data_IF_099763990720
#
_entry.id   IF_099763990720
#
_cell.length_a   1.000
_cell.length_b   1.000
_cell.length_c   1.000
_cell.angle_alpha   90.00
_cell.angle_beta   90.00
_cell.angle_gamma   90.00
#
_symmetry.space_group_name_H-M   'P 1'
#
loop_
_entity.id
_entity.type
_entity.pdbx_description
1 polymer ?
#
# COMPACT_ATOMS: atom_id res chain seq x y z
N UNK A 1 -45.05 33.15 20.08
CA UNK A 1 -45.99 31.98 19.51
C UNK A 1 -45.76 31.01 19.49
N UNK A 2 -44.53 29.96 20.19
CA UNK A 2 -44.43 30.05 21.40
C UNK A 2 -45.49 29.21 21.87
N UNK A 3 -45.12 27.69 22.24
CA UNK A 3 -45.90 26.21 22.63
C UNK A 3 -46.04 25.16 21.70
N UNK A 4 -44.79 24.88 21.06
CA UNK A 4 -44.82 23.16 21.07
C UNK A 4 -43.41 22.47 20.99
N UNK A 5 -43.59 21.42 22.11
CA UNK A 5 -42.32 20.46 22.61
C UNK A 5 -42.18 20.79 24.07
N UNK A 6 -42.86 20.69 25.28
CA UNK A 6 -42.44 20.54 26.40
C UNK A 6 -43.58 18.72 26.70
N UNK A 7 -42.71 17.58 26.69
CA UNK A 7 -42.89 16.16 27.54
C UNK A 7 -42.33 15.46 26.94
N UNK A 8 -41.68 14.95 27.93
CA UNK A 8 -40.97 13.40 28.21
C UNK A 8 -39.63 13.24 28.33
N UNK A 9 -39.17 13.33 29.57
CA UNK A 9 -39.51 12.39 30.16
C UNK A 9 -38.78 11.24 30.81
N UNK A 10 -37.92 11.64 32.44
CA UNK A 10 -36.91 10.97 32.75
C UNK A 10 -37.43 9.25 33.10
N UNK A 11 -36.65 8.22 33.44
CA UNK A 11 -36.73 7.39 33.67
C UNK A 11 -36.22 6.11 33.55
N UNK A 12 -35.21 4.62 33.81
CA UNK A 12 -34.56 4.69 34.94
C UNK A 12 -33.49 3.54 34.82
N UNK A 13 -32.73 3.43 35.90
CA UNK A 13 -31.70 2.10 36.04
C UNK A 13 -32.53 1.03 36.36
N UNK A 14 -31.43 -0.09 35.60
CA UNK A 14 -31.57 -1.21 36.13
C UNK A 14 -30.16 -2.40 36.03
N UNK A 15 -29.77 -2.44 37.40
CA UNK A 15 -28.88 -3.92 37.63
C UNK A 15 -29.30 -5.00 37.46
N UNK A 16 -28.51 -5.81 36.73
CA UNK A 16 -28.80 -7.21 37.57
C UNK A 16 -27.14 -8.18 37.07
N UNK A 17 -26.44 -8.91 37.88
CA UNK A 17 -25.60 -9.76 37.75
C UNK A 17 -26.70 -10.90 37.53
N UNK A 18 -25.78 -11.90 36.81
CA UNK A 18 -26.15 -13.41 37.20
C UNK A 18 -25.06 -14.41 36.76
N UNK A 19 -24.53 -15.20 37.23
CA UNK A 19 -23.17 -16.65 37.28
C UNK A 19 -23.60 -17.48 35.62
N UNK A 20 -22.47 -17.75 35.20
CA UNK A 20 -21.61 -19.05 35.66
C UNK A 20 -22.01 -20.45 35.10
N UNK A 21 -21.46 -21.11 34.41
CA UNK A 21 -21.26 -22.88 34.54
C UNK A 21 -20.43 -23.21 33.88
N UNK A 22 -19.57 -23.82 34.81
CA UNK A 22 -18.78 -24.84 33.95
C UNK A 22 -19.65 -26.52 33.68
N UNK A 23 -18.55 -26.45 32.70
CA UNK A 23 -19.11 -28.41 32.39
C UNK A 23 -17.89 -28.72 31.67
N UNK A 24 -17.05 -29.94 32.75
CA UNK A 24 -15.92 -30.50 32.15
C UNK A 24 -16.46 -31.81 31.55
N UNK A 25 -16.10 -32.19 30.35
CA UNK A 25 -15.78 -33.38 29.95
C UNK A 25 -14.99 -34.30 29.89
N UNK A 26 -14.61 -35.14 30.07
CA UNK A 26 -13.36 -36.49 30.32
C UNK A 26 -13.74 -37.48 28.86
N UNK A 27 -13.11 -37.79 28.26
CA UNK A 27 -12.94 -38.81 27.23
C UNK A 27 -11.59 -39.48 26.96
N UNK A 28 -11.37 -40.92 27.91
CA UNK A 28 -10.23 -41.74 27.58
C UNK A 28 -9.99 -42.09 26.21
N UNK A 29 -8.74 -42.09 25.47
CA UNK A 29 -8.61 -42.81 24.62
C UNK A 29 -6.67 -43.05 24.37
N UNK A 30 -6.81 -44.71 23.97
CA UNK A 30 -5.99 -45.56 24.12
C UNK A 30 -5.40 -45.67 22.90
N UNK A 31 -4.05 -45.87 23.30
CA UNK A 31 -2.57 -46.99 22.55
C UNK A 31 -2.50 -46.88 21.17
N UNK A 32 -1.45 -46.06 20.47
CA UNK A 32 -1.00 -46.66 19.29
C UNK A 32 0.58 -46.41 18.92
N UNK A 33 1.32 -47.26 18.99
CA UNK A 33 2.82 -47.03 18.75
C UNK A 33 3.25 -47.30 17.03
N UNK A 34 3.96 -46.58 16.45
CA UNK A 34 4.58 -47.29 15.41
C UNK A 34 5.55 -46.06 14.56
N UNK A 35 6.74 -46.82 15.23
CA UNK A 35 8.04 -46.59 14.49
C UNK A 35 8.02 -46.32 13.26
N UNK A 36 8.96 -45.38 12.70
CA UNK A 36 9.81 -45.46 11.47
C UNK A 36 10.87 -44.53 11.61
N UNK A 37 12.20 -44.47 12.33
CA UNK A 37 12.98 -44.09 11.89
C UNK A 37 14.29 -44.50 10.61
N UNK A 38 14.94 -43.68 10.18
CA UNK A 38 15.93 -43.65 9.01
C UNK A 38 15.62 -43.11 7.60
N UNK A 39 16.08 -42.26 7.14
CA UNK A 39 17.44 -42.36 6.06
C UNK A 39 18.25 -41.33 5.86
N UNK A 40 19.19 -41.01 6.59
CA UNK A 40 20.42 -40.08 6.06
C UNK A 40 21.13 -40.87 5.07
N UNK A 41 21.79 -39.56 4.35
CA UNK A 41 23.26 -40.10 3.64
C UNK A 41 23.28 -39.81 2.23
N UNK A 42 24.19 -38.84 2.02
CA UNK A 42 25.25 -39.16 0.94
C UNK A 42 24.85 -38.27 -0.34
N UNK A 43 25.08 -37.10 -1.07
CA UNK A 43 26.54 -36.99 -1.65
C UNK A 43 27.63 -36.07 -1.40
N UNK A 44 28.99 -36.04 -1.84
CA UNK A 44 30.04 -35.09 -1.90
C UNK A 44 31.42 -36.26 -2.99
N UNK A 45 31.68 -35.41 -3.93
CA UNK A 45 33.10 -35.64 -4.81
C UNK A 45 32.63 -34.93 -5.93
N UNK A 46 33.56 -34.75 -6.96
CA UNK A 46 35.16 -34.40 -7.35
C UNK A 46 35.40 -33.87 -8.37
N UNK A 47 36.29 -32.52 -8.06
CA UNK A 47 37.62 -32.55 -8.96
C UNK A 47 37.85 -31.03 -8.90
N UNK A 48 39.43 -30.86 -8.76
CA UNK A 48 40.57 -31.05 -9.47
C UNK A 48 40.91 -30.97 -10.65
N UNK A 49 42.05 -30.25 -11.77
CA UNK A 49 43.18 -29.97 -11.21
C UNK A 49 43.32 -28.79 -12.04
N UNK A 50 44.88 -28.25 -11.38
CA UNK A 50 45.87 -27.87 -12.66
C UNK A 50 46.65 -26.85 -12.51
N UNK A 51 47.73 -27.01 -12.18
CA UNK A 51 49.23 -26.13 -12.06
C UNK A 51 49.44 -25.26 -13.49
N UNK A 52 50.24 -24.33 -13.05
CA UNK A 52 51.24 -23.76 -13.69
C UNK A 52 51.80 -23.08 -14.08
N UNK A 53 53.30 -22.02 -13.60
CA UNK A 53 54.18 -21.44 -14.57
C UNK A 53 54.01 -19.97 -15.12
N UNK A 54 54.64 -18.73 -14.27
CA UNK A 54 55.83 -18.38 -14.02
C UNK A 54 56.35 -17.14 -14.76
N UNK A 55 56.98 -16.72 -14.03
CA UNK A 55 57.43 -14.84 -14.63
C UNK A 55 57.17 -13.71 -14.50
N UNK A 56 58.04 -12.84 -13.93
CA UNK A 56 58.83 -12.16 -13.12
C UNK A 56 58.93 -11.09 -13.30
N UNK A 57 59.36 -10.28 -12.04
CA UNK A 57 60.75 -9.55 -11.61
C UNK A 57 60.59 -8.01 -12.35
N UNK A 58 61.01 -7.21 -11.23
CA UNK A 58 61.56 -6.10 -11.32
C UNK A 58 60.85 -4.93 -10.34
N UNK A 59 62.50 -5.14 -9.96
CA UNK A 59 62.72 -3.63 -8.87
C UNK A 59 62.65 -2.39 -8.81
N UNK A 60 62.48 -1.80 -7.56
CA UNK A 60 63.03 -0.16 -7.22
C UNK A 60 62.35 0.90 -6.68
N UNK A 61 61.99 1.19 -5.61
CA UNK A 61 62.81 2.72 -5.65
C UNK A 61 62.48 3.59 -4.09
N UNK A 62 63.32 3.53 -2.87
CA UNK A 62 63.08 3.97 -1.75
C UNK A 62 62.53 5.56 -1.79
N UNK A 63 62.79 5.91 -0.72
CA UNK A 63 62.09 7.53 -0.59
C UNK A 63 61.41 7.67 0.90
N UNK A 64 62.32 7.89 1.87
CA UNK A 64 62.14 8.70 2.69
C UNK A 64 61.18 9.80 3.78
N UNK A 65 60.19 9.18 4.77
CA UNK A 65 60.76 9.82 6.14
C UNK A 65 60.82 10.90 5.82
N UNK A 66 59.75 11.59 7.02
CA UNK A 66 59.44 12.62 7.72
C UNK A 66 57.98 13.01 8.87
N UNK A 67 57.95 12.75 10.35
CA UNK A 67 57.56 13.24 10.72
C UNK A 67 56.96 14.89 11.22
N UNK A 68 56.15 15.59 11.52
CA UNK A 68 56.26 16.48 12.33
C UNK A 68 54.98 16.72 12.36
N UNK A 69 54.52 16.74 13.81
CA UNK A 69 53.34 17.68 14.56
C UNK A 69 53.57 18.86 14.77
N UNK A 70 52.88 19.83 14.06
CA UNK A 70 52.48 21.25 14.46
C UNK A 70 51.17 22.15 14.80
N UNK A 71 50.74 22.47 15.45
CA UNK A 71 49.72 23.25 15.19
C UNK A 71 48.69 22.74 16.18
N UNK A 72 49.10 22.64 17.41
CA UNK A 72 48.01 23.10 19.07
C UNK A 72 48.41 24.60 18.73
N UNK A 73 47.62 25.32 18.37
CA UNK A 73 47.36 27.05 19.17
C UNK A 73 45.79 27.58 18.17
N UNK A 74 44.53 27.62 18.58
CA UNK A 74 44.04 28.72 18.33
C UNK A 74 42.73 28.07 19.08
N UNK A 75 42.57 28.65 20.40
CA UNK A 75 41.97 28.44 21.14
C UNK A 75 42.07 30.14 22.07
N UNK A 76 41.58 31.38 21.20
CA UNK A 76 41.17 32.29 22.39
C UNK A 76 40.49 33.66 21.23
N UNK A 77 39.49 34.30 21.38
CA UNK A 77 38.65 35.37 20.96
C UNK A 77 38.03 35.22 20.10
N UNK A 78 36.80 35.13 19.73
CA UNK A 78 35.60 35.26 18.92
C UNK A 78 34.19 36.03 19.76
N UNK A 79 34.38 36.67 21.16
CA UNK A 79 32.86 36.92 21.56
C UNK A 79 33.06 38.45 22.02
N UNK A 80 33.38 39.24 20.61
CA UNK A 80 33.48 40.79 21.06
C UNK A 80 33.40 41.45 19.37
N UNK A 81 32.38 40.91 18.54
CA UNK A 81 32.29 41.45 17.18
C UNK A 81 30.76 41.09 16.45
N UNK A 82 29.82 40.75 17.47
CA UNK A 82 28.17 40.73 17.17
C UNK A 82 27.42 42.02 17.90
N UNK A 83 27.33 43.19 17.51
CA UNK A 83 26.62 44.34 18.09
C UNK A 83 25.09 43.45 18.06
N UNK A 84 24.43 44.72 18.92
CA UNK A 84 23.29 44.58 19.59
C UNK A 84 22.26 45.20 18.80
N UNK A 85 21.37 44.39 18.62
CA UNK A 85 19.98 44.72 17.31
C UNK A 85 19.11 44.69 18.15
N UNK A 86 18.78 45.49 18.50
CA UNK A 86 17.33 46.08 19.26
C UNK A 86 16.52 45.56 18.26
N UNK A 87 15.76 44.41 18.79
CA UNK A 87 15.08 43.81 18.08
C UNK A 87 13.29 43.71 18.64
N UNK A 88 12.83 44.50 19.73
CA UNK A 88 11.51 44.97 20.24
C UNK A 88 11.65 46.48 19.99
N UNK A 89 10.77 46.36 19.35
CA UNK A 89 9.23 47.68 18.96
C UNK A 89 8.20 47.58 17.91
N UNK A 90 7.19 47.04 17.93
CA UNK A 90 6.14 47.23 17.57
C UNK A 90 5.98 47.64 15.88
N UNK A 91 4.97 46.89 15.42
CA UNK A 91 4.11 47.10 15.23
C UNK A 91 2.92 46.01 14.19
N UNK A 92 1.70 45.69 14.81
CA UNK A 92 1.02 44.34 13.96
C UNK A 92 0.52 45.29 12.54
N UNK A 93 1.10 44.61 11.38
CA UNK A 93 0.33 44.55 10.29
C UNK A 93 0.50 43.85 9.53
N UNK A 94 -0.90 42.71 9.26
CA UNK A 94 -1.41 41.55 9.26
C UNK A 94 -0.66 41.44 7.53
N UNK A 95 0.21 40.60 7.52
CA UNK A 95 0.85 40.21 5.83
C UNK A 95 0.01 39.10 5.60
N UNK A 96 -0.77 39.66 4.83
CA UNK A 96 -0.83 38.85 3.32
C UNK A 96 0.27 38.64 2.66
N UNK A 97 0.52 37.33 2.12
CA UNK A 97 0.95 37.00 1.73
C UNK A 97 0.77 36.42 -0.10
N UNK A 98 0.50 37.73 -0.65
CA UNK A 98 0.38 37.42 -1.85
C UNK A 98 1.81 36.88 -2.63
N UNK A 99 1.88 35.85 -2.93
CA UNK A 99 2.04 34.99 -3.65
C UNK A 99 1.98 35.69 -4.73
N UNK A 100 3.40 35.65 -5.57
CA UNK A 100 3.40 36.81 -7.15
C UNK A 100 2.34 35.63 -7.83
N UNK A 101 1.10 36.86 -8.37
CA UNK A 101 0.43 36.73 -9.25
C UNK A 101 1.50 37.47 -10.20
N UNK A 102 1.76 36.20 -11.18
CA UNK A 102 2.53 36.70 -12.64
C UNK A 102 1.24 36.82 -13.39
N UNK A 103 0.97 38.83 -13.63
CA UNK A 103 0.41 38.53 -14.53
C UNK A 103 0.41 38.32 -15.68
N UNK A 104 -0.42 37.76 -16.63
CA UNK A 104 -0.70 37.19 -17.58
C UNK A 104 -0.40 37.80 -18.85
N UNK A 105 0.61 38.24 -19.42
CA UNK A 105 1.30 39.24 -20.39
C UNK A 105 0.29 39.43 -21.55
N UNK A 106 -0.89 39.57 -21.32
CA UNK A 106 -2.04 39.85 -22.56
C UNK A 106 -1.66 38.69 -23.82
N UNK A 107 -0.78 37.71 -23.58
CA UNK A 107 -1.28 37.15 -24.91
C UNK A 107 -2.38 35.80 -25.13
N UNK A 108 -3.05 36.10 -26.10
CA UNK A 108 -4.09 34.80 -26.94
C UNK A 108 -3.93 33.42 -26.66
N UNK A 109 -4.49 33.09 -25.74
CA UNK A 109 -4.17 31.72 -25.26
C UNK A 109 -4.05 30.51 -26.00
N UNK A 110 -3.09 30.06 -26.21
CA UNK A 110 -2.57 29.32 -27.96
C UNK A 110 -3.69 28.39 -28.18
N UNK A 111 -3.71 28.09 -29.83
CA UNK A 111 -4.84 27.39 -30.27
C UNK A 111 -5.46 27.96 -31.48
N UNK A 112 -5.68 26.96 -32.53
CA UNK A 112 -6.41 27.23 -33.35
C UNK A 112 -7.97 27.87 -33.23
N UNK A 113 -8.37 28.36 -33.78
CA UNK A 113 -10.08 28.40 -32.87
C UNK A 113 -10.55 28.29 -34.43
N UNK A 114 -12.19 27.93 -34.02
CA UNK A 114 -12.58 26.97 -35.43
C UNK A 114 -14.04 27.41 -34.62
N UNK A 115 -14.60 28.05 -35.84
CA UNK A 115 -16.08 28.07 -35.34
C UNK A 115 -16.91 27.23 -35.79
N UNK A 116 -18.26 26.62 -34.92
CA UNK A 116 -18.98 25.45 -35.07
C UNK A 116 -20.51 25.78 -35.28
N UNK A 117 -21.18 25.01 -35.97
CA UNK A 117 -22.60 25.56 -35.98
C UNK A 117 -23.22 24.08 -36.12
N UNK A 118 -24.48 23.71 -35.38
CA UNK A 118 -25.10 22.84 -34.90
C UNK A 118 -26.31 23.28 -35.57
N UNK A 119 -26.78 22.83 -36.75
CA UNK A 119 -28.44 23.56 -37.15
C UNK A 119 -29.35 22.02 -36.82
N UNK A 120 -28.87 21.19 -37.19
CA UNK A 120 -29.73 19.94 -37.52
C UNK A 120 -30.41 19.35 -35.99
N UNK A 121 -31.81 19.26 -35.97
CA UNK A 121 -32.50 18.94 -34.48
C UNK A 121 -31.76 17.56 -34.37
N UNK A 122 -32.24 17.07 -33.00
CA UNK A 122 -31.60 15.69 -32.80
C UNK A 122 -30.38 15.78 -31.87
N UNK A 123 -29.81 14.46 -31.20
CA UNK A 123 -28.57 14.77 -30.34
C UNK A 123 -27.48 14.87 -31.07
N UNK A 124 -26.88 15.70 -30.24
CA UNK A 124 -25.53 16.09 -30.78
C UNK A 124 -24.48 15.18 -31.14
N UNK A 125 -24.48 14.22 -30.40
CA UNK A 125 -23.04 12.95 -30.62
C UNK A 125 -22.13 13.48 -29.88
N UNK A 126 -22.03 14.27 -29.00
CA UNK A 126 -20.55 14.62 -28.68
C UNK A 126 -20.41 14.32 -26.54
N UNK A 127 -19.67 13.87 -26.49
CA UNK A 127 -19.46 13.74 -24.45
C UNK A 127 -18.55 14.93 -24.32
N UNK A 128 -18.73 15.69 -23.12
CA UNK A 128 -17.84 16.58 -22.41
C UNK A 128 -17.85 16.38 -21.45
N UNK A 129 -16.38 16.77 -20.79
CA UNK A 129 -15.87 16.71 -19.52
C UNK A 129 -15.76 17.81 -18.99
N UNK A 130 -15.78 18.42 -17.64
CA UNK A 130 -15.74 19.32 -16.53
C UNK A 130 -14.42 19.38 -16.76
N UNK A 131 -13.52 20.29 -17.19
CA UNK A 131 -12.14 20.72 -16.79
C UNK A 131 -12.01 20.86 -15.05
N UNK A 132 -11.00 20.15 -14.72
CA UNK A 132 -10.23 20.09 -12.92
C UNK A 132 -10.08 21.85 -12.84
N UNK A 133 -9.85 22.38 -13.73
CA UNK A 133 -9.22 23.91 -13.48
C UNK A 133 -10.47 24.30 -12.62
N UNK A 134 -9.83 25.71 -11.38
CA UNK A 134 -10.96 26.45 -10.89
C UNK A 134 -11.96 27.15 -11.29
N UNK A 135 -12.17 27.37 -12.67
CA UNK A 135 -12.61 28.00 -13.17
C UNK A 135 -14.20 26.83 -14.04
N UNK A 136 -13.63 25.87 -14.06
CA UNK A 136 -14.69 24.53 -14.54
C UNK A 136 -15.62 24.83 -15.92
N UNK A 137 -14.52 24.82 -17.24
CA UNK A 137 -14.88 25.32 -18.66
C UNK A 137 -15.17 23.29 -18.86
N UNK A 138 -15.92 23.73 -20.12
CA UNK A 138 -16.24 22.91 -20.92
C UNK A 138 -15.21 21.82 -22.44
N UNK A 139 -15.08 20.61 -21.36
CA UNK A 139 -13.78 20.33 -22.48
C UNK A 139 -14.16 18.96 -23.60
N UNK A 140 -13.96 18.94 -24.94
CA UNK A 140 -14.61 17.58 -25.29
C UNK A 140 -14.01 16.10 -25.53
N UNK A 141 -14.60 15.53 -24.84
CA UNK A 141 -14.22 14.17 -24.05
C UNK A 141 -14.12 12.89 -24.88
N UNK A 142 -15.41 12.72 -25.62
CA UNK A 142 -15.27 11.86 -26.88
C UNK A 142 -16.29 12.40 -27.91
N UNK A 143 -16.30 11.98 -29.16
CA UNK A 143 -17.26 12.21 -30.22
C UNK A 143 -17.97 10.91 -30.97
N UNK A 144 -19.02 11.01 -31.15
CA UNK A 144 -19.99 9.66 -31.49
C UNK A 144 -19.78 9.68 -32.92
N UNK A 145 -18.99 8.35 -33.48
CA UNK A 145 -19.26 8.40 -35.02
C UNK A 145 -20.71 8.74 -35.51
N UNK A 146 -20.19 9.37 -37.37
CA UNK A 146 -21.39 9.74 -38.21
C UNK A 146 -22.20 10.77 -37.28
N UNK A 147 -22.27 11.41 -36.01
CA UNK A 147 -22.72 12.44 -35.32
C UNK A 147 -22.75 13.77 -36.37
N UNK A 148 -24.05 14.58 -35.36
CA UNK A 148 -23.62 16.05 -36.43
C UNK A 148 -22.07 16.64 -35.34
N UNK A 149 -21.46 16.12 -34.44
CA UNK A 149 -20.39 16.87 -33.89
C UNK A 149 -19.42 16.33 -34.63
N UNK A 150 -19.23 15.11 -35.24
CA UNK A 150 -18.08 14.77 -36.27
C UNK A 150 -18.32 15.58 -37.57
N UNK A 151 -19.87 15.24 -38.17
CA UNK A 151 -19.55 16.27 -39.43
C UNK A 151 -19.43 17.31 -39.14
N UNK A 152 -19.55 18.08 -38.24
CA UNK A 152 -19.13 19.11 -38.01
C UNK A 152 -17.47 19.80 -37.75
N UNK A 153 -16.93 18.47 -37.61
CA UNK A 153 -15.10 19.00 -37.23
C UNK A 153 -14.80 18.79 -35.72
N UNK A 154 -15.31 18.54 -35.05
CA UNK A 154 -15.12 18.47 -33.71
C UNK A 154 -14.16 17.50 -33.31
N UNK A 155 -13.11 17.39 -32.54
CA UNK A 155 -12.63 16.59 -32.36
C UNK A 155 -12.36 16.81 -30.83
N UNK A 156 -11.56 15.24 -29.98
CA UNK A 156 -11.51 14.99 -29.03
C UNK A 156 -10.37 15.79 -28.20
N UNK A 157 -10.37 16.89 -26.83
CA UNK A 157 -9.82 18.08 -26.39
C UNK A 157 -10.02 19.33 -27.18
N UNK A 158 -10.72 19.78 -28.04
CA UNK A 158 -11.37 20.72 -28.06
C UNK A 158 -12.21 21.22 -26.63
N UNK A 159 -11.35 22.54 -26.83
CA UNK A 159 -12.30 23.29 -25.86
C UNK A 159 -13.05 24.42 -25.99
N UNK A 160 -14.72 24.34 -25.97
CA UNK A 160 -15.37 25.26 -25.68
C UNK A 160 -15.77 26.26 -25.54
N UNK A 161 -15.63 27.61 -26.43
CA UNK A 161 -15.90 28.87 -26.48
C UNK A 161 -16.47 29.72 -26.96
N UNK A 162 -16.79 31.16 -26.31
CA UNK A 162 -17.66 31.55 -26.48
C UNK A 162 -18.03 32.39 -27.88
N UNK A 163 -18.71 31.57 -28.97
CA UNK A 163 -19.19 32.71 -30.13
C UNK A 163 -18.55 34.00 -30.39
N UNK A 164 -17.41 34.11 -31.39
CA UNK A 164 -16.83 35.34 -31.94
C UNK A 164 -16.46 35.98 -30.67
N UNK A 165 -15.52 35.27 -29.63
CA UNK A 165 -14.59 35.11 -28.40
C UNK A 165 -12.91 35.10 -29.26
N UNK A 166 -12.94 34.80 -30.08
CA UNK A 166 -11.92 33.88 -30.74
C UNK A 166 -10.90 33.04 -29.79
N UNK A 167 -11.53 32.35 -29.17
CA UNK A 167 -11.18 31.35 -28.57
C UNK A 167 -10.71 32.07 -26.50
N UNK A 168 -11.15 33.00 -26.58
CA UNK A 168 -10.39 33.76 -25.28
C UNK A 168 -11.45 33.46 -24.15
N UNK A 169 -12.55 33.58 -24.28
CA UNK A 169 -14.05 33.46 -23.39
C UNK A 169 -13.93 31.86 -23.29
N UNK A 170 -13.74 30.74 -22.90
CA UNK A 170 -13.82 29.57 -22.33
C UNK A 170 -15.94 29.65 -21.73
N UNK A 171 -16.27 28.78 -22.05
CA UNK A 171 -17.85 28.32 -22.07
C UNK A 171 -17.78 27.11 -20.74
N UNK A 172 -18.59 27.85 -19.93
CA UNK A 172 -18.47 27.06 -18.41
C UNK A 172 -19.14 25.52 -18.67
N UNK A 173 -18.73 24.46 -17.98
CA UNK A 173 -19.37 23.17 -18.36
C UNK A 173 -21.12 23.15 -18.02
N UNK A 174 -21.67 23.74 -16.89
CA UNK A 174 -22.82 23.92 -16.76
C UNK A 174 -23.63 24.47 -17.71
N UNK A 175 -23.13 25.86 -18.07
CA UNK A 175 -23.70 26.84 -19.22
C UNK A 175 -23.69 25.97 -20.37
N UNK A 176 -22.52 25.53 -21.18
CA UNK A 176 -22.13 24.40 -21.89
C UNK A 176 -23.35 23.51 -22.00
N UNK A 177 -23.98 22.79 -21.03
CA UNK A 177 -24.46 21.44 -20.70
C UNK A 177 -26.52 21.97 -21.09
N UNK A 178 -26.58 23.67 -20.21
CA UNK A 178 -28.00 24.26 -20.42
C UNK A 178 -28.05 24.46 -22.15
N UNK A 179 -27.13 24.99 -22.62
CA UNK A 179 -27.06 25.21 -23.98
C UNK A 179 -27.29 23.94 -25.12
N UNK A 180 -26.57 23.10 -24.84
CA UNK A 180 -26.73 22.12 -25.33
C UNK A 180 -28.19 21.33 -25.40
N UNK A 181 -28.58 21.40 -24.55
CA UNK A 181 -29.59 21.23 -23.63
C UNK A 181 -31.12 21.93 -24.64
N UNK A 182 -31.03 23.12 -24.54
CA UNK A 182 -31.49 24.01 -24.84
C UNK A 182 -32.23 23.31 -26.23
N UNK A 183 -33.38 23.70 -26.92
CA UNK A 183 -34.20 23.41 -27.83
C UNK A 183 -33.81 24.49 -29.08
N UNK A 184 -32.95 25.98 -28.80
CA UNK A 184 -32.37 26.73 -29.80
C UNK A 184 -31.66 25.88 -31.12
N UNK A 185 -31.76 25.97 -31.85
CA UNK A 185 -30.83 25.58 -33.02
C UNK A 185 -30.97 26.83 -33.80
N UNK A 186 -29.80 27.19 -34.59
CA UNK A 186 -28.71 26.24 -34.51
C UNK A 186 -28.06 26.67 -33.28
N UNK A 187 -27.05 25.74 -32.76
CA UNK A 187 -26.51 25.78 -31.78
C UNK A 187 -24.88 26.41 -32.38
N UNK A 188 -24.59 27.43 -31.93
CA UNK A 188 -23.40 28.32 -32.25
C UNK A 188 -22.39 28.88 -31.09
N UNK A 189 -21.28 28.12 -31.22
CA UNK A 189 -19.98 28.25 -30.58
C UNK A 189 -18.58 27.87 -31.28
N UNK A 190 -17.34 28.62 -30.74
CA UNK A 190 -16.49 28.41 -31.22
C UNK A 190 -15.58 27.43 -29.92
N UNK A 191 -14.69 26.58 -31.26
CA UNK A 191 -13.79 25.68 -30.13
C UNK A 191 -12.55 26.16 -30.11
N UNK A 192 -11.47 26.09 -29.44
CA UNK A 192 -10.15 26.13 -29.18
C UNK A 192 -9.63 24.79 -29.68
N UNK A 193 -8.72 24.45 -30.69
CA UNK A 193 -8.06 23.71 -30.83
C UNK A 193 -6.70 23.74 -30.21
N UNK A 194 -6.45 23.33 -29.77
CA UNK A 194 -4.47 23.13 -29.40
C UNK A 194 -3.96 22.07 -30.09
N UNK A 195 -2.92 22.67 -31.20
CA UNK A 195 -2.49 21.45 -32.12
C UNK A 195 -1.57 20.92 -31.02
N UNK A 196 -1.65 19.42 -31.41
CA UNK A 196 -0.28 18.71 -30.43
C UNK A 196 1.09 18.91 -31.24
N UNK A 197 0.91 19.50 -32.00
CA UNK A 197 2.44 20.23 -32.30
C UNK A 197 3.03 20.91 -31.20
N UNK A 198 1.87 22.15 -30.74
CA UNK A 198 2.98 22.60 -29.94
C UNK A 198 3.13 22.18 -28.37
N UNK A 199 2.44 20.77 -28.09
CA UNK A 199 2.89 20.03 -27.01
C UNK A 199 4.59 19.11 -27.37
N UNK A 200 4.37 19.02 -28.57
CA UNK A 200 5.95 18.95 -28.85
C UNK A 200 6.83 19.32 -28.84
N UNK A 201 6.46 20.62 -28.43
CA UNK A 201 7.82 21.55 -29.35
C UNK A 201 8.93 22.17 -27.83
N UNK A 202 9.73 21.16 -27.83
CA UNK A 202 10.67 21.08 -26.84
C UNK A 202 12.39 20.14 -27.05
N UNK A 203 12.99 20.36 -27.74
CA UNK A 203 14.42 19.66 -27.76
C UNK A 203 14.30 18.92 -29.20
N UNK A 204 14.93 19.37 -30.35
CA UNK A 204 14.89 18.14 -31.46
C UNK A 204 15.91 16.85 -30.95
N UNK A 205 15.32 15.91 -30.43
CA UNK A 205 15.60 14.91 -30.69
C UNK A 205 14.81 13.76 -31.21
N UNK A 206 15.04 12.70 -31.51
CA UNK A 206 13.75 11.97 -32.68
C UNK A 206 13.57 11.35 -31.48
N UNK A 207 12.30 11.52 -30.96
CA UNK A 207 11.72 10.52 -29.65
C UNK A 207 10.13 10.94 -30.21
N UNK A 208 9.74 9.80 -30.72
CA UNK A 208 8.88 8.58 -30.01
C UNK A 208 7.10 9.31 -30.23
N UNK A 209 6.82 10.24 -30.86
CA UNK A 209 5.12 10.88 -30.17
C UNK A 209 4.56 9.69 -31.30
N UNK A 210 3.67 8.56 -30.39
CA UNK A 210 2.33 8.61 -30.88
C UNK A 210 1.58 7.74 -31.83
N UNK A 211 1.94 6.23 -31.76
CA UNK A 211 1.21 5.05 -32.44
C UNK A 211 0.88 4.06 -31.19
N UNK A 212 -0.17 3.50 -31.06
CA UNK A 212 -0.88 2.97 -29.71
C UNK A 212 -0.13 1.44 -29.26
N UNK A 213 -0.71 1.68 -28.34
CA UNK A 213 -0.30 0.43 -27.11
C UNK A 213 0.13 -0.80 -27.16
N UNK A 214 0.78 -1.04 -28.61
CA UNK A 214 1.70 -1.75 -28.86
C UNK A 214 3.56 -1.37 -28.22
N UNK A 215 3.46 0.03 -28.41
CA UNK A 215 4.82 0.78 -28.30
C UNK A 215 4.95 1.05 -26.29
N UNK A 216 3.80 1.36 -25.71
CA UNK A 216 3.73 1.34 -24.40
C UNK A 216 4.84 0.08 -23.98
N UNK A 217 4.68 -1.12 -24.31
CA UNK A 217 5.04 -2.16 -23.68
C UNK A 217 6.57 -2.28 -24.11
N UNK A 218 7.08 -1.60 -25.25
CA UNK A 218 8.04 -1.67 -25.63
C UNK A 218 8.85 -0.36 -25.14
N UNK A 219 8.28 0.77 -24.49
CA UNK A 219 8.86 2.00 -23.76
C UNK A 219 8.83 1.10 -22.16
N UNK A 220 7.86 0.11 -21.64
CA UNK A 220 8.17 -0.11 -20.04
C UNK A 220 9.41 -1.30 -20.24
N UNK A 221 9.53 -1.59 -21.04
CA UNK A 221 10.90 -2.71 -21.75
C UNK A 221 12.27 -1.95 -21.54
N UNK A 222 11.94 -0.56 -22.58
CA UNK A 222 13.38 0.16 -22.58
C UNK A 222 13.76 0.74 -21.47
N UNK A 223 13.03 0.93 -20.78
CA UNK A 223 13.00 1.29 -19.31
C UNK A 223 13.59 0.95 -18.50
N UNK A 224 13.27 -0.63 -18.10
CA UNK A 224 13.75 -1.73 -17.59
C UNK A 224 15.42 -2.05 -17.74
N UNK A 225 15.40 -1.99 -19.57
CA UNK A 225 16.79 -2.51 -19.58
C UNK A 225 17.58 -1.08 -19.20
N UNK A 226 17.08 0.51 -19.39
CA UNK A 226 18.28 1.20 -19.21
C UNK A 226 18.43 0.90 -17.62
N UNK A 227 17.68 0.70 -16.68
CA UNK A 227 17.97 0.91 -15.43
C UNK A 227 18.54 -0.55 -15.09
N UNK A 228 18.66 -1.87 -15.43
CA UNK A 228 19.41 -2.95 -15.30
C UNK A 228 20.68 -2.40 -15.96
N UNK A 229 21.24 -1.71 -16.91
CA UNK A 229 21.98 -1.38 -17.42
C UNK A 229 22.75 -0.46 -16.21
N UNK A 230 21.93 0.22 -15.70
CA UNK A 230 22.80 1.32 -15.06
C UNK A 230 23.30 0.52 -13.73
N UNK A 231 22.51 -0.35 -13.34
CA UNK A 231 22.80 -1.22 -12.10
C UNK A 231 24.26 -2.34 -12.18
N UNK A 232 24.29 -2.77 -13.87
CA UNK A 232 25.37 -3.28 -13.76
C UNK A 232 26.64 -2.26 -13.62
N UNK A 233 26.32 -1.65 -14.17
CA UNK A 233 27.53 -0.41 -13.97
C UNK A 233 27.98 -0.14 -12.85
N UNK A 234 26.72 -0.06 -12.15
CA UNK A 234 27.38 0.07 -10.59
C UNK A 234 27.97 -0.80 -9.72
N UNK A 235 27.95 -1.89 -10.33
CA UNK A 235 27.93 -3.61 -9.42
C UNK A 235 28.96 -3.61 -10.52
N UNK A 236 29.48 -3.31 -10.98
CA UNK A 236 30.93 -3.28 -12.24
C UNK A 236 32.03 -2.26 -11.25
N UNK A 237 31.33 -0.90 -10.81
CA UNK A 237 32.85 0.09 -10.67
C UNK A 237 32.72 -0.21 -8.95
N UNK A 238 31.98 -1.07 -8.32
CA UNK A 238 31.75 -1.25 -6.85
C UNK A 238 33.06 -2.42 -6.82
N UNK A 239 34.41 -2.47 -6.30
CA UNK A 239 35.38 -3.41 -6.16
C UNK A 239 34.70 -3.91 -5.41
N UNK A 240 34.64 -5.09 -5.15
CA UNK A 240 34.01 -6.01 -3.96
C UNK A 240 35.61 -5.70 -2.66
N UNK A 241 34.79 -5.02 -1.84
CA UNK A 241 35.25 -5.09 -0.70
C UNK A 241 36.36 -6.24 -0.51
N UNK A 242 37.74 -6.44 -0.33
CA UNK A 242 38.10 -6.97 -0.06
C UNK A 242 38.01 -7.57 1.68
N UNK A 243 37.86 -8.60 1.51
CA UNK A 243 37.51 -9.69 2.77
C UNK A 243 38.83 -9.58 3.53
N UNK A 244 39.03 -8.37 4.61
CA UNK A 244 40.26 -8.16 5.51
C UNK A 244 40.17 -9.48 6.20
N UNK A 245 41.02 -9.98 6.44
CA UNK A 245 41.17 -11.04 7.52
C UNK A 245 41.51 -10.22 8.71
N UNK A 246 40.51 -10.85 9.76
CA UNK A 246 40.19 -10.09 11.29
C UNK A 246 41.79 -10.02 11.77
N UNK A 247 42.41 -9.24 10.96
CA UNK A 247 43.89 -9.42 12.18
C UNK A 247 42.95 -8.45 13.78
N UNK A 248 43.15 -8.95 14.48
CA UNK A 248 42.40 -8.35 16.20
C UNK A 248 43.74 -7.37 16.59
N UNK A 249 43.25 -6.34 16.46
CA UNK A 249 44.08 -5.23 17.57
C UNK A 249 43.35 -4.53 18.64
N UNK A 250 43.57 -4.31 19.84
CA UNK A 250 43.22 -3.79 20.91
C UNK A 250 42.47 -2.84 20.87
N UNK A 251 41.03 -2.60 20.93
CA UNK A 251 40.41 -1.55 21.63
C UNK A 251 39.06 -1.62 21.94
N UNK A 252 38.53 -2.07 22.96
CA UNK A 252 37.50 -1.93 23.78
C UNK A 252 35.77 -1.27 23.43
N UNK A 253 35.14 -2.09 23.31
CA UNK A 253 33.68 -2.09 23.78
C UNK A 253 33.32 -3.54 24.41
N UNK A 254 32.92 -3.24 25.53
CA UNK A 254 32.14 -4.43 26.35
C UNK A 254 30.60 -4.64 26.10
N UNK A 255 31.28 -6.07 25.79
CA UNK A 255 30.01 -7.02 25.60
C UNK A 255 30.21 -8.36 26.43
N UNK A 256 29.10 -8.32 27.23
CA UNK A 256 29.69 -9.38 28.37
C UNK A 256 29.03 -10.77 28.06
N UNK A 257 30.42 -11.09 27.41
CA UNK A 257 30.01 -12.94 27.62
C UNK A 257 30.66 -13.38 28.61
N UNK A 258 29.58 -14.05 28.67
CA UNK A 258 29.60 -15.20 29.85
C UNK A 258 30.65 -16.54 30.17
N UNK A 259 31.86 -16.50 30.13
CA UNK A 259 32.79 -17.64 30.26
C UNK A 259 32.33 -18.74 31.03
N UNK A 260 32.00 -19.83 30.35
CA UNK A 260 31.52 -21.15 30.77
C UNK A 260 32.91 -21.56 31.85
N UNK A 261 32.92 -20.83 32.97
CA UNK A 261 34.26 -21.20 33.54
C UNK A 261 33.91 -21.81 35.36
N UNK A 262 33.62 -23.46 35.47
CA UNK A 262 33.61 -23.42 36.51
C UNK A 262 32.06 -23.38 37.61
N UNK A 263 31.11 -23.76 36.31
CA UNK A 263 29.52 -24.43 37.58
C UNK A 263 30.01 -25.26 39.06
N UNK A 264 29.85 -24.41 39.94
CA UNK A 264 30.18 -24.69 41.21
C UNK A 264 29.15 -26.47 41.43
N UNK A 265 29.84 -27.24 42.27
CA UNK A 265 29.31 -28.06 42.85
C UNK A 265 28.08 -28.07 42.92
N UNK A 266 27.53 -27.54 43.84
CA UNK A 266 26.43 -26.94 44.23
C UNK A 266 25.51 -26.35 43.13
N UNK A 267 25.51 -25.45 42.03
CA UNK A 267 25.19 -25.41 41.17
C UNK A 267 24.67 -26.44 40.45
N UNK A 268 25.64 -27.56 40.10
CA UNK A 268 25.38 -29.08 39.61
C UNK A 268 24.30 -30.06 39.93
N UNK A 269 24.24 -29.68 41.61
CA UNK A 269 23.03 -30.67 42.40
C UNK A 269 21.94 -30.17 42.48
N UNK A 270 21.50 -28.20 42.23
CA UNK A 270 20.62 -27.90 42.28
C UNK A 270 20.05 -28.15 40.67
N UNK A 271 20.88 -28.27 39.38
CA UNK A 271 20.42 -28.63 38.54
C UNK A 271 19.79 -29.82 38.34
N UNK A 272 20.14 -30.84 38.70
CA UNK A 272 20.13 -32.32 39.02
C UNK A 272 18.65 -32.06 39.79
N UNK A 273 18.56 -31.88 41.33
CA UNK A 273 17.48 -32.06 42.16
C UNK A 273 16.25 -31.08 41.05
N UNK A 274 16.03 -30.06 39.84
CA UNK A 274 15.32 -29.60 39.38
C UNK A 274 14.73 -30.65 38.16
N UNK A 275 15.54 -31.20 37.54
CA UNK A 275 15.48 -32.47 36.70
C UNK A 275 14.89 -33.62 36.97
N UNK A 276 14.38 -33.51 38.68
CA UNK A 276 14.32 -35.25 39.39
C UNK A 276 12.61 -34.36 39.54
N UNK A 277 12.62 -33.57 40.29
CA UNK A 277 11.45 -32.85 40.10
C UNK A 277 10.71 -32.41 39.00
N UNK A 278 11.15 -32.30 37.73
CA UNK A 278 10.38 -32.49 36.40
C UNK A 278 10.28 -33.94 36.22
N UNK A 279 10.61 -34.91 36.83
CA UNK A 279 10.70 -36.52 36.20
C UNK A 279 9.12 -36.85 36.75
N UNK A 280 9.22 -35.99 38.54
CA UNK A 280 8.10 -36.99 39.27
C UNK A 280 6.99 -36.03 38.50
N UNK A 281 7.07 -34.82 38.30
CA UNK A 281 5.85 -34.30 37.94
C UNK A 281 5.48 -35.11 36.35
N UNK A 282 5.98 -35.10 35.90
CA UNK A 282 5.97 -35.59 34.46
C UNK A 282 5.41 -37.11 34.95
N UNK A 283 5.84 -38.06 35.75
CA UNK A 283 5.17 -39.07 35.82
C UNK A 283 3.72 -39.57 36.27
N UNK A 284 3.49 -38.36 37.27
CA UNK A 284 2.33 -37.70 37.86
C UNK A 284 1.50 -37.17 36.77
N UNK A 285 2.09 -36.84 36.27
CA UNK A 285 0.84 -36.18 34.81
C UNK A 285 0.48 -37.11 33.74
N UNK A 286 1.74 -38.01 33.84
CA UNK A 286 1.20 -38.97 32.34
C UNK A 286 1.88 -38.70 31.08
N UNK A 287 2.20 -37.31 31.00
CA UNK A 287 2.58 -36.67 30.36
C UNK A 287 3.62 -35.34 30.79
N UNK A 288 5.04 -34.75 29.79
CA UNK A 288 5.99 -34.46 30.47
C UNK A 288 5.81 -33.10 29.58
N UNK A 289 5.36 -32.17 30.54
CA UNK A 289 4.59 -30.56 30.13
C UNK A 289 6.14 -29.40 30.08
N UNK A 290 6.94 -30.30 30.60
CA UNK A 290 8.47 -29.24 30.15
C UNK A 290 8.90 -29.42 28.98
N UNK A 291 8.53 -30.98 28.23
CA UNK A 291 9.29 -31.05 26.74
C UNK A 291 8.72 -30.60 25.78
N UNK A 292 9.46 -29.43 25.18
CA UNK A 292 8.80 -28.78 24.24
C UNK A 292 8.94 -29.31 22.89
N UNK A 293 7.81 -30.13 22.89
CA UNK A 293 7.91 -30.59 21.13
C UNK A 293 8.34 -29.70 20.12
N UNK A 294 9.67 -29.21 19.81
CA UNK A 294 9.62 -28.07 18.43
C UNK A 294 8.60 -28.63 17.40
N UNK A 295 7.60 -28.44 17.37
CA UNK A 295 6.76 -28.58 16.36
C UNK A 295 7.12 -27.58 14.81
N UNK A 296 7.89 -28.17 13.95
CA UNK A 296 8.18 -27.30 12.99
C UNK A 296 6.48 -26.42 12.24
N UNK A 297 6.37 -25.20 12.44
CA UNK A 297 5.04 -25.02 11.56
C UNK A 297 3.93 -25.46 10.57
N UNK A 298 4.66 -26.35 9.62
CA UNK A 298 4.01 -27.23 8.75
C UNK A 298 3.40 -28.07 9.66
N UNK A 299 4.11 -28.97 10.37
CA UNK A 299 2.96 -30.01 11.56
C UNK A 299 1.96 -29.56 12.27
N UNK A 300 2.00 -28.43 12.90
CA UNK A 300 0.73 -27.96 13.19
C UNK A 300 -0.57 -27.60 12.93
N UNK A 301 -0.32 -27.80 11.52
CA UNK A 301 -1.68 -27.50 10.47
C UNK A 301 -2.27 -28.80 10.73
N UNK A 302 -1.81 -30.19 10.52
CA UNK A 302 -2.13 -31.26 10.43
C UNK A 302 -3.05 -31.64 11.51
N UNK A 303 -2.62 -31.50 12.70
CA UNK A 303 -3.44 -31.92 14.09
C UNK A 303 -4.34 -31.09 14.32
N UNK A 304 -4.49 -29.79 13.65
CA UNK A 304 -5.89 -28.72 13.86
C UNK A 304 -6.75 -29.51 12.96
N UNK A 305 -6.87 -30.27 11.72
CA UNK A 305 -7.51 -30.25 10.65
C UNK A 305 -8.43 -31.97 11.48
N UNK A 306 -7.44 -32.65 11.56
CA UNK A 306 -7.74 -34.09 12.85
C UNK A 306 -8.76 -34.19 13.53
N UNK A 307 -8.50 -32.77 14.55
CA UNK A 307 -9.18 -32.47 15.63
C UNK A 307 -10.88 -32.10 15.23
N UNK A 308 -10.97 -31.56 14.14
CA UNK A 308 -11.98 -30.92 13.78
C UNK A 308 -12.97 -31.79 12.75
N UNK A 309 -12.11 -32.97 12.19
CA UNK A 309 -12.79 -34.28 11.02
C UNK A 309 -12.56 -35.35 12.11
N UNK A 310 -13.20 -35.93 13.04
CA UNK A 310 -13.05 -37.25 13.78
C UNK A 310 -12.90 -38.29 12.57
N UNK A 311 -11.85 -39.08 12.83
CA UNK A 311 -11.29 -40.28 11.95
C UNK A 311 -12.52 -41.32 11.23
N UNK A 312 -12.92 -40.97 10.04
CA UNK A 312 -13.45 -42.02 9.15
C UNK A 312 -12.82 -43.02 9.27
N UNK A 313 -13.11 -44.07 10.11
CA UNK A 313 -13.30 -45.73 9.91
C UNK A 313 -13.99 -46.29 8.59
N UNK A 314 -12.84 -46.37 7.83
CA UNK A 314 -13.25 -46.85 6.56
C UNK A 314 -13.64 -48.54 6.34
N UNK A 315 -14.66 -49.14 7.77
CA UNK A 315 -14.67 -50.37 7.44
C UNK A 315 -15.97 -50.67 8.36
N UNK A 316 -17.22 -50.49 7.32
CA UNK A 316 -18.68 -51.39 7.62
C UNK A 316 -19.47 -51.37 6.73
N UNK A 317 -19.05 -51.70 5.57
CA UNK A 317 -20.43 -51.91 4.76
C UNK A 317 -21.01 -52.98 4.97
N UNK A 318 -22.26 -53.12 5.26
CA UNK A 318 -23.13 -54.44 5.61
C UNK A 318 -24.77 -53.41 5.81
N UNK A 319 -25.12 -53.74 4.10
CA UNK A 319 -26.82 -53.89 4.29
C UNK A 319 -27.76 -53.71 5.07
N UNK A 320 -29.05 -52.65 4.51
CA UNK A 320 -30.22 -52.47 5.17
C UNK A 320 -31.17 -51.88 4.18
N UNK A 321 -31.82 -52.91 3.70
CA UNK A 321 -32.97 -52.49 3.07
C UNK A 321 -34.02 -51.88 3.76
N UNK A 322 -34.58 -50.55 3.70
CA UNK A 322 -35.41 -49.95 4.55
C UNK A 322 -36.27 -49.00 4.14
N UNK A 323 -37.41 -48.88 3.95
CA UNK A 323 -38.39 -48.26 3.94
C UNK A 323 -38.12 -46.47 3.86
N UNK A 324 -38.24 -45.68 2.25
CA UNK A 324 -37.71 -44.00 2.42
C UNK A 324 -39.59 -43.69 3.34
N UNK A 325 -38.86 -42.84 4.03
CA UNK A 325 -39.97 -41.29 4.30
C UNK A 325 -39.40 -40.22 3.64
N UNK A 326 -40.39 -39.53 3.12
CA UNK A 326 -40.73 -38.05 2.33
C UNK A 326 -39.73 -37.33 2.32
N UNK A 327 -38.89 -37.00 0.95
CA UNK A 327 -37.87 -35.62 1.06
C UNK A 327 -38.30 -34.53 1.36
N UNK A 328 -38.72 -34.31 2.85
CA UNK A 328 -39.36 -32.71 3.08
C UNK A 328 -38.02 -31.88 4.20
N UNK A 329 -37.73 -30.89 3.14
CA UNK A 329 -36.96 -29.48 4.10
C UNK A 329 -35.57 -29.99 4.15
N UNK A 330 -34.64 -30.01 3.50
CA UNK A 330 -33.36 -29.35 3.19
C UNK A 330 -33.40 -28.25 4.15
N UNK A 331 -32.90 -27.63 5.33
CA UNK A 331 -33.02 -26.38 5.52
C UNK A 331 -32.76 -25.84 4.43
N UNK A 332 -32.88 -24.22 3.79
CA UNK A 332 -32.08 -23.64 3.03
C UNK A 332 -30.89 -23.05 3.23
N UNK A 333 -29.91 -23.54 2.67
CA UNK A 333 -28.20 -23.27 2.78
C UNK A 333 -28.69 -21.66 3.76
N UNK A 334 -28.35 -21.84 4.96
CA UNK A 334 -28.09 -20.17 5.49
C UNK A 334 -26.94 -19.52 4.96
N UNK A 335 -27.11 -18.83 3.50
CA UNK A 335 -26.60 -18.11 2.74
C UNK A 335 -26.04 -17.02 3.60
N UNK A 336 -24.91 -17.22 3.95
CA UNK A 336 -24.13 -15.88 5.27
C UNK A 336 -24.21 -14.96 4.38
N UNK A 337 -25.06 -14.22 4.65
CA UNK A 337 -25.47 -12.71 3.70
C UNK A 337 -24.22 -11.98 4.60
N UNK A 338 -22.84 -12.25 4.07
CA UNK A 338 -21.42 -11.09 4.09
C UNK A 338 -22.35 -9.65 3.88
N UNK A 339 -23.09 -8.75 4.85
CA UNK A 339 -23.37 -7.97 4.59
C UNK A 339 -22.35 -6.71 3.61
N UNK A 340 -21.31 -6.87 3.37
CA UNK A 340 -20.43 -6.25 2.00
C UNK A 340 -21.17 -5.82 1.16
N UNK A 341 -20.97 -4.35 1.29
CA UNK A 341 -21.25 -3.93 -0.10
C UNK A 341 -21.09 -4.59 -1.25
N UNK A 342 -21.85 -4.03 -2.28
CA UNK A 342 -21.28 -4.68 -3.86
C UNK A 342 -20.13 -4.32 -4.53
N UNK A 343 -20.14 -2.45 -4.20
CA UNK A 343 -18.92 -1.90 -4.99
C UNK A 343 -17.46 -2.72 -3.95
N UNK A 344 -17.52 -3.11 -2.91
CA UNK A 344 -16.42 -3.84 -2.07
C UNK A 344 -16.23 -4.98 -2.70
N UNK A 345 -17.25 -5.74 -2.59
CA UNK A 345 -16.81 -7.30 -3.20
C UNK A 345 -16.26 -7.26 -4.51
N UNK A 346 -16.72 -5.83 -5.65
CA UNK A 346 -16.58 -6.30 -6.63
C UNK A 346 -14.96 -5.85 -6.52
N UNK A 347 -14.48 -4.32 -6.16
CA UNK A 347 -13.14 -4.32 -6.39
C UNK A 347 -12.42 -5.17 -5.58
N UNK A 348 -12.53 -5.86 -4.42
CA UNK A 348 -12.31 -6.82 -4.08
C UNK A 348 -11.52 -7.91 -4.95
N UNK A 349 -12.75 -8.59 -5.69
CA UNK A 349 -12.90 -9.58 -6.87
C UNK A 349 -12.24 -9.23 -7.81
N UNK A 350 -11.96 -7.96 -8.29
CA UNK A 350 -11.06 -7.52 -9.31
C UNK A 350 -9.53 -7.65 -8.53
N UNK A 351 -9.25 -6.89 -7.68
CA UNK A 351 -7.89 -7.36 -6.82
C UNK A 351 -7.43 -8.54 -7.35
N UNK A 352 -8.25 -9.53 -6.54
CA UNK A 352 -7.69 -10.65 -6.45
C UNK A 352 -7.68 -11.64 -7.58
N UNK A 353 -8.11 -11.01 -9.20
CA UNK A 353 -8.63 -12.12 -10.14
C UNK A 353 -7.30 -11.07 -10.98
N UNK A 354 -7.88 -9.90 -11.03
CA UNK A 354 -6.92 -9.33 -12.21
C UNK A 354 -5.17 -9.02 -11.94
N UNK A 355 -4.83 -9.45 -10.67
CA UNK A 355 -3.86 -9.72 -10.67
C UNK A 355 -2.80 -11.07 -10.51
N UNK A 356 -1.92 -11.45 -11.60
CA UNK A 356 -0.95 -12.42 -11.88
C UNK A 356 0.13 -13.20 -10.76
N UNK A 357 0.82 -11.88 -9.90
CA UNK A 357 1.35 -12.39 -8.84
C UNK A 357 0.23 -12.32 -7.59
N UNK A 358 0.25 -13.41 -7.22
CA UNK A 358 -0.97 -13.53 -5.71
C UNK A 358 -0.02 -13.35 -4.51
N UNK A 359 1.43 -13.37 -4.48
CA UNK A 359 2.37 -12.85 -3.47
C UNK A 359 1.87 -11.17 -3.03
N UNK A 360 2.17 -10.86 -4.00
CA UNK A 360 1.79 -9.31 -4.66
C UNK A 360 0.87 -8.76 -4.04
N UNK A 361 -0.63 -9.70 -4.48
CA UNK A 361 -1.92 -9.16 -3.70
C UNK A 361 -1.69 -9.56 -2.33
N UNK A 362 -1.08 -11.22 -1.68
CA UNK A 362 -1.47 -10.74 -0.41
C UNK A 362 0.07 -9.56 0.65
N UNK A 363 0.80 -9.52 -0.22
CA UNK A 363 1.41 -8.14 0.45
C UNK A 363 0.47 -6.80 0.57
N UNK A 364 -0.53 -6.80 -0.42
CA UNK A 364 -1.34 -5.38 -0.96
C UNK A 364 -2.08 -5.40 0.28
N UNK A 365 -3.05 -6.63 0.18
CA UNK A 365 -4.15 -6.86 1.23
C UNK A 365 -3.54 -6.59 2.86
N UNK A 366 -2.41 -7.15 3.35
CA UNK A 366 -1.86 -7.01 4.28
C UNK A 366 -1.38 -5.68 4.96
N UNK A 367 -0.79 -4.66 3.58
CA UNK A 367 -0.49 -3.83 3.94
C UNK A 367 -2.05 -2.47 4.34
N UNK A 368 -2.86 -2.99 3.12
CA UNK A 368 -4.50 -2.11 3.20
C UNK A 368 -4.65 -2.36 4.74
N UNK A 369 -5.32 -3.56 4.72
CA UNK A 369 -5.73 -3.67 6.28
C UNK A 369 -5.04 -3.15 7.70
N UNK A 370 -3.62 -3.18 7.44
CA UNK A 370 -2.63 -2.28 8.76
C UNK A 370 -3.08 -0.76 8.59
N UNK A 371 -3.14 -0.22 7.29
CA UNK A 371 -3.67 1.27 6.91
C UNK A 371 -5.22 1.11 7.62
N UNK A 372 -6.33 0.78 6.93
CA UNK A 372 -7.26 0.52 7.26
C UNK A 372 -7.84 0.24 9.29
N UNK A 373 -6.86 -0.26 9.82
CA UNK A 373 -6.58 -0.22 11.21
C UNK A 373 -6.19 0.15 12.00
N UNK A 374 -5.15 0.94 11.64
CA UNK A 374 -4.59 2.25 11.74
C UNK A 374 -5.48 3.68 11.88
N UNK A 375 -6.20 3.73 10.77
CA UNK A 375 -6.83 4.70 10.63
C UNK A 375 -7.99 4.69 11.61
N UNK A 376 -8.94 3.51 11.37
CA UNK A 376 -9.90 3.28 12.50
C UNK A 376 -9.97 3.54 13.96
N UNK A 377 -8.39 3.12 14.52
CA UNK A 377 -8.14 2.86 15.61
C UNK A 377 -7.48 4.07 16.54
N UNK A 378 -6.45 4.22 16.24
CA UNK A 378 -5.56 5.28 16.54
C UNK A 378 -5.39 6.48 15.70
N UNK A 379 -6.08 6.49 14.29
CA UNK A 379 -6.37 7.75 13.20
C UNK A 379 -7.79 8.56 14.51
N UNK A 380 -8.51 7.28 15.14
CA UNK A 380 -9.65 8.27 15.64
C UNK A 380 -9.56 8.58 17.28
N UNK A 381 -8.37 8.05 17.68
CA UNK A 381 -8.45 8.24 19.68
C UNK A 381 -7.19 9.54 19.00
N UNK A 382 -7.50 10.90 20.56
CA UNK A 382 -6.62 11.43 20.72
C UNK A 382 -6.19 12.94 20.18
N UNK A 383 -5.47 13.84 20.41
CA UNK A 383 -5.82 15.09 19.66
C UNK A 383 -5.60 15.10 17.97
N UNK A 384 -6.30 16.07 17.83
CA UNK A 384 -6.07 15.66 15.96
C UNK A 384 -4.76 16.08 15.44
N UNK A 385 -3.73 16.83 15.75
CA UNK A 385 -2.99 16.98 15.45
C UNK A 385 -1.78 15.12 15.12
N UNK A 386 -2.10 14.37 16.78
CA UNK A 386 -1.23 12.92 16.57
C UNK A 386 -1.83 11.99 15.94
N UNK A 387 -3.41 12.18 15.84
CA UNK A 387 -4.18 11.32 15.22
C UNK A 387 -4.69 11.48 13.73
N UNK A 388 -3.99 12.65 13.07
CA UNK A 388 -4.52 13.45 11.45
C UNK A 388 -2.73 12.15 10.85
N UNK A 389 -1.38 12.29 11.61
CA UNK A 389 -0.62 11.01 11.02
C UNK A 389 -1.18 9.78 10.37
N UNK A 390 -1.93 9.16 11.32
CA UNK A 390 -2.40 7.93 11.35
C UNK A 390 -3.50 7.88 10.41
N UNK A 391 -4.34 8.98 9.51
CA UNK A 391 -5.25 8.79 8.68
C UNK A 391 -4.78 9.33 7.42
N UNK A 392 -3.81 9.82 7.24
CA UNK A 392 -3.20 10.62 6.21
C UNK A 392 -2.05 9.16 5.76
N UNK A 393 -1.96 8.51 4.40
CA UNK A 393 -1.25 8.08 3.89
C UNK A 393 -0.61 8.81 2.59
N UNK A 394 0.47 8.63 2.46
CA UNK A 394 1.10 9.57 1.21
C UNK A 394 1.29 8.60 0.16
N UNK A 395 0.58 8.55 -1.23
CA UNK A 395 0.82 7.32 -1.94
C UNK A 395 1.74 7.58 -2.81
N UNK A 396 3.19 8.77 -2.33
CA UNK A 396 4.48 8.22 -3.24
C UNK A 396 5.56 7.53 -2.20
N UNK A 397 5.44 7.09 -0.84
CA UNK A 397 5.91 6.17 -0.61
C UNK A 397 6.28 4.65 -1.58
N UNK A 398 7.41 4.27 -1.46
CA UNK A 398 7.59 3.22 -2.59
C UNK A 398 6.62 1.78 -2.31
N UNK A 399 6.80 1.76 -0.65
CA UNK A 399 6.36 0.56 -0.05
C UNK A 399 4.82 0.82 -0.37
N UNK A 400 3.96 1.56 -0.20
CA UNK A 400 2.57 1.93 -0.40
C UNK A 400 2.51 1.96 -1.80
N UNK A 401 2.71 2.67 -2.44
CA UNK A 401 2.65 2.81 -3.83
C UNK A 401 3.04 1.98 -4.72
N UNK A 402 4.02 0.66 -4.38
CA UNK A 402 4.16 -0.44 -5.35
C UNK A 402 2.87 -1.98 -4.49
N UNK A 403 1.76 -1.48 -3.54
CA UNK A 403 0.71 -2.56 -2.79
C UNK A 403 -0.02 -1.57 -2.93
N UNK A 404 -0.48 -0.34 -3.37
CA UNK A 404 -1.84 0.27 -3.39
C UNK A 404 -2.19 1.04 -4.75
N UNK A 405 -1.13 1.58 -5.38
CA UNK A 405 -0.97 2.17 -6.30
C UNK A 405 -0.70 1.28 -7.55
N UNK A 406 -0.01 0.30 -7.62
CA UNK A 406 0.70 -0.73 -9.17
C UNK A 406 -0.04 -1.73 -8.99
N UNK A 407 -0.79 -2.18 -7.80
CA UNK A 407 -1.62 -3.49 -7.92
C UNK A 407 -3.27 -2.89 -8.59
N UNK A 408 -3.91 -2.93 -9.16
CA UNK A 408 -5.11 -3.33 -9.69
C UNK A 408 -5.97 -3.48 -8.99
N UNK A 409 -6.91 -2.80 -8.85
CA UNK A 409 -8.20 -2.87 -7.69
C UNK A 409 -7.58 -2.37 -5.97
N UNK A 410 -6.82 -2.57 -5.96
CA UNK A 410 -6.13 -2.17 -4.70
C UNK A 410 -6.96 -0.54 -3.95
N UNK A 411 -6.35 0.16 -5.32
CA UNK A 411 -6.90 1.98 -5.08
C UNK A 411 -8.33 1.89 -4.57
N UNK A 412 -9.37 1.08 -5.91
CA UNK A 412 -10.92 1.36 -5.54
C UNK A 412 -11.26 0.90 -4.27
N UNK A 413 -10.63 -0.38 -4.00
CA UNK A 413 -11.02 -1.10 -2.25
C UNK A 413 -10.79 0.13 -1.44
N UNK A 414 -9.52 0.48 -1.01
CA UNK A 414 -9.74 1.62 -0.37
C UNK A 414 -10.38 2.76 -0.40
N UNK A 415 -11.00 2.72 -1.78
CA UNK A 415 -11.94 4.15 -1.58
C UNK A 415 -13.15 4.03 -1.13
N UNK A 416 -13.67 2.48 -1.53
CA UNK A 416 -15.06 2.12 -0.94
C UNK A 416 -14.68 1.56 0.44
N UNK A 417 -13.45 1.92 0.98
CA UNK A 417 -13.32 1.65 2.66
C UNK A 417 -13.68 3.07 3.16
N UNK A 418 -13.77 4.27 2.39
CA UNK A 418 -14.19 5.57 3.02
C UNK A 418 -12.80 6.25 3.04
N UNK A 419 -11.65 5.84 2.55
CA UNK A 419 -10.73 6.40 1.95
C UNK A 419 -10.86 7.68 0.96
N UNK A 420 -10.90 8.91 0.97
CA UNK A 420 -10.36 10.11 -0.03
C UNK A 420 -9.21 10.35 -0.45
N UNK A 421 -9.25 10.73 -1.36
CA UNK A 421 -8.24 11.35 -2.46
C UNK A 421 -7.78 12.58 -2.29
N UNK A 422 -6.74 12.92 -1.66
CA UNK A 422 -6.60 14.52 -1.26
C UNK A 422 -4.79 15.03 -1.92
N UNK A 423 -5.38 16.28 -2.73
CA UNK A 423 -3.99 16.65 -3.18
C UNK A 423 -3.80 17.75 -1.97
N UNK A 424 -2.08 17.92 -1.63
CA UNK A 424 -1.56 18.89 -1.02
C UNK A 424 -1.34 20.07 -1.67
N UNK A 425 -1.77 21.28 -1.73
CA UNK A 425 -1.78 22.58 -2.76
C UNK A 425 -0.31 22.74 -1.99
N UNK A 426 0.63 22.03 -0.89
CA UNK A 426 1.92 22.97 -1.35
C UNK A 426 2.78 22.26 -1.47
N UNK A 427 2.37 20.99 -1.80
CA UNK A 427 3.77 19.97 -2.03
C UNK A 427 3.54 18.74 -2.79
N UNK A 428 2.46 19.52 -3.75
CA UNK A 428 1.94 18.96 -4.92
C UNK A 428 1.48 17.29 -4.86
N UNK A 429 1.68 16.80 -3.66
CA UNK A 429 1.47 15.42 -3.55
C UNK A 429 0.10 15.09 -3.44
N UNK A 430 -0.25 13.45 -3.80
CA UNK A 430 -1.12 13.12 -3.94
C UNK A 430 -0.99 11.74 -2.45
N UNK A 431 -2.51 12.39 -1.44
CA UNK A 431 -2.32 11.42 -0.22
C UNK A 431 -3.99 10.90 -0.59
N UNK A 432 -4.05 9.52 0.47
CA UNK A 432 -5.21 8.73 0.48
C UNK A 432 -5.53 9.49 2.13
N UNK A 433 -6.69 10.15 2.34
CA UNK A 433 -7.21 10.47 3.87
C UNK A 433 -8.83 9.86 4.28
N UNK A 434 -8.69 9.42 5.41
CA UNK A 434 -9.31 8.79 6.08
C UNK A 434 -10.04 10.31 6.75
N UNK A 435 -11.85 9.89 6.76
CA UNK A 435 -12.30 10.78 7.53
C UNK A 435 -12.17 10.75 8.73
N UNK A 436 -11.96 12.35 9.47
CA UNK A 436 -11.88 12.14 11.19
C UNK A 436 -13.51 12.00 11.78
N UNK A 437 -13.80 11.82 13.06
CA UNK A 437 -14.80 11.16 13.59
C UNK A 437 -15.30 9.79 13.25
N UNK A 438 -15.20 9.23 11.78
CA UNK A 438 -16.00 8.09 11.38
C UNK A 438 -15.09 6.95 11.90
N UNK A 439 -16.10 6.18 12.29
CA UNK A 439 -15.68 4.80 13.16
C UNK A 439 -15.20 3.82 11.81
N UNK A 440 -15.85 3.73 10.89
CA UNK A 440 -16.14 2.72 9.57
C UNK A 440 -17.11 2.70 9.33
N UNK A 441 -17.86 1.91 8.45
CA UNK A 441 -19.29 1.61 8.33
C UNK A 441 -19.55 0.01 9.10
N UNK A 442 -20.41 -0.23 9.04
CA UNK A 442 -20.45 -1.92 9.98
C UNK A 442 -20.16 -2.67 9.97
N UNK A 443 -20.15 -2.67 8.04
CA UNK A 443 -19.79 -3.94 7.54
C UNK A 443 -18.03 -4.10 7.33
N UNK A 444 -17.54 -3.01 8.13
CA UNK A 444 -16.09 -3.08 7.76
C UNK A 444 -15.05 -3.93 8.36
N UNK A 445 -15.97 -4.62 9.50
CA UNK A 445 -15.02 -5.40 10.05
C UNK A 445 -15.90 -7.19 9.60
N UNK A 446 -16.49 -7.33 8.97
CA UNK A 446 -16.83 -8.47 7.69
C UNK A 446 -15.75 -8.27 7.08
N UNK A 447 -15.70 -6.87 6.13
CA UNK A 447 -14.57 -7.26 5.00
C UNK A 447 -13.39 -7.32 5.41
N UNK A 448 -13.02 -6.94 6.68
CA UNK A 448 -11.56 -7.14 7.20
C UNK A 448 -11.21 -8.49 7.74
N UNK A 449 -12.20 -9.12 8.07
CA UNK A 449 -12.20 -10.48 8.19
C UNK A 449 -11.63 -11.56 6.57
N UNK A 450 -12.57 -10.35 5.68
CA UNK A 450 -12.63 -11.48 4.10
C UNK A 450 -11.77 -11.17 4.13
N UNK A 451 -10.46 -10.40 4.02
CA UNK A 451 -9.54 -9.83 3.57
C UNK A 451 -8.26 -10.41 4.31
N UNK A 452 -8.67 -11.00 5.62
CA UNK A 452 -7.91 -11.85 6.58
C UNK A 452 -7.96 -13.21 6.16
N UNK A 453 -9.26 -13.87 6.11
CA UNK A 453 -9.34 -15.13 5.61
C UNK A 453 -8.56 -15.29 4.17
N UNK A 454 -8.80 -14.34 3.24
CA UNK A 454 -7.95 -14.73 2.01
C UNK A 454 -6.30 -14.69 2.13
N UNK A 455 -6.00 -13.85 2.98
CA UNK A 455 -4.68 -13.52 3.26
C UNK A 455 -3.82 -14.89 3.96
N UNK A 456 -4.86 -16.21 4.58
CA UNK A 456 -4.86 -17.38 5.59
C UNK A 456 -4.54 -18.77 4.90
N UNK A 457 -5.79 -18.33 3.66
CA UNK A 457 -5.78 -19.70 2.79
C UNK A 457 -4.54 -19.63 1.71
#
# INVERSE_FOLDING_TARGET
MDKFFSSLGKGRDKKNDDKGNDKKNESSWQGGSGDMDTIKRKNATLASRIDGVGFGGGDNAAGSSKNNNVFANAGAGISDALGKMDLFNKSSRTATNSRGGGQSLGGSKPGVVLPISLDRPGPLGLEVEKSKSVQAFAIVAAIVPKSQAERAGLRRGDIVCHPGSNGEQEIRYDQFVSMAKSASRPLRFDVRRIESSVLSGGDGRPDGGGRGSADAYARKQAVIAAAEARDAKRKATQKPIPKTDKRMDDRQEQLYVHDRTNDSEETRRAVAAAKDAERENALKLGYNPYETNAMTSGQARTATVAAACGDISAANVINGEGEMPSPGRVNEPSDPTTKTPPEFEHAFSILVTSNADHAAVLNSLSIMRKLINNAITKGQQGDEETSSKFRRVRLSNPKIKEAITDVQGALELMLCVGFVLSENDEDGETYLVYPPGEKGASWLGDAMAVMLSYESG
#
